data_IF_637524636545
#
_entry.id   IF_637524636545
#
_cell.length_a   1.000
_cell.length_b   1.000
_cell.length_c   1.000
_cell.angle_alpha   90.00
_cell.angle_beta   90.00
_cell.angle_gamma   90.00
#
_symmetry.space_group_name_H-M   'P 1'
#
loop_
_entity.id
_entity.type
_entity.pdbx_description
1 polymer ?
#
# COMPACT_ATOMS: atom_id res chain seq x y z
N UNK A 1 18.88 19.35 -6.36
CA UNK A 1 18.15 18.71 -5.19
C UNK A 1 19.20 17.40 -4.50
N UNK A 2 18.91 17.65 -3.08
CA UNK A 2 19.20 16.02 -2.62
C UNK A 2 18.33 14.96 -2.72
N UNK A 3 18.80 13.71 -2.81
CA UNK A 3 18.10 12.77 -3.27
C UNK A 3 16.58 12.58 -2.28
N UNK A 4 15.18 12.09 -2.69
CA UNK A 4 14.39 11.50 -1.83
C UNK A 4 14.61 10.36 -1.27
N UNK A 5 14.38 10.35 0.22
CA UNK A 5 14.83 9.24 0.38
C UNK A 5 13.59 8.20 0.90
N UNK A 6 13.25 7.16 0.33
CA UNK A 6 12.01 6.25 0.83
C UNK A 6 11.69 5.84 1.73
N UNK A 7 10.55 5.62 2.36
CA UNK A 7 10.31 5.19 3.78
C UNK A 7 9.04 4.06 3.32
N UNK A 8 9.24 2.54 3.72
CA UNK A 8 8.26 2.06 2.65
C UNK A 8 6.97 1.90 4.08
N UNK A 9 5.59 2.22 3.57
CA UNK A 9 4.39 1.39 4.77
C UNK A 9 4.23 0.10 4.99
N UNK A 10 4.66 -0.56 5.76
CA UNK A 10 5.01 -2.11 6.21
C UNK A 10 3.34 -2.12 6.16
N UNK A 11 2.13 -1.59 6.39
CA UNK A 11 0.40 -2.07 6.11
C UNK A 11 0.82 -2.45 4.50
N UNK A 12 1.74 -1.98 3.68
CA UNK A 12 0.94 -2.47 2.36
C UNK A 12 1.88 -3.91 2.19
N UNK A 13 2.59 -4.36 2.61
CA UNK A 13 3.40 -5.90 2.98
C UNK A 13 4.22 -6.21 3.98
N UNK A 14 3.99 -6.94 5.14
CA UNK A 14 4.72 -7.11 6.06
C UNK A 14 5.39 -8.57 6.05
N UNK A 15 5.52 -9.22 5.16
CA UNK A 15 6.54 -10.18 4.94
C UNK A 15 7.68 -9.91 5.21
N UNK A 16 7.81 -11.08 6.03
CA UNK A 16 9.40 -10.63 6.23
C UNK A 16 10.63 -10.33 5.36
N UNK A 17 9.86 -11.23 4.52
CA UNK A 17 11.33 -11.42 2.99
C UNK A 17 11.48 -9.77 2.22
N UNK A 18 10.08 -9.05 2.04
CA UNK A 18 10.51 -7.42 1.63
C UNK A 18 10.49 -6.84 2.44
N UNK A 19 10.43 -7.10 3.87
CA UNK A 19 11.36 -6.17 4.82
C UNK A 19 12.42 -6.27 4.69
N UNK A 20 13.16 -7.59 4.73
CA UNK A 20 14.77 -7.42 4.84
C UNK A 20 15.58 -7.30 3.73
N UNK A 21 14.77 -7.21 2.50
CA UNK A 21 14.95 -6.81 1.31
C UNK A 21 15.19 -5.45 1.36
N UNK A 22 14.27 -5.04 1.26
CA UNK A 22 14.40 -3.36 1.26
C UNK A 22 14.89 -2.55 2.72
N UNK A 23 14.80 -3.19 3.87
CA UNK A 23 15.92 -2.82 4.57
C UNK A 23 17.76 -2.93 4.76
N UNK A 24 17.80 -3.83 3.86
CA UNK A 24 19.28 -4.06 3.16
C UNK A 24 19.93 -3.34 1.60
N UNK A 25 18.54 -2.70 1.33
CA UNK A 25 18.59 -1.71 0.03
C UNK A 25 18.78 -0.09 0.84
N UNK A 26 18.79 -0.32 2.12
CA UNK A 26 18.42 1.33 2.70
C UNK A 26 17.57 2.10 2.89
N UNK A 27 16.33 1.06 2.62
CA UNK A 27 15.12 1.78 2.88
C UNK A 27 14.57 2.15 3.88
N UNK A 28 13.49 3.23 4.86
CA UNK A 28 13.01 3.21 5.70
C UNK A 28 12.42 2.69 5.89
N UNK A 29 11.39 2.62 7.17
CA UNK A 29 9.92 2.19 7.39
C UNK A 29 9.16 3.33 7.85
N UNK A 30 7.64 3.18 7.39
CA UNK A 30 6.91 3.82 7.87
C UNK A 30 5.83 3.11 8.76
N UNK A 31 5.95 2.83 9.76
CA UNK A 31 5.02 2.20 10.62
C UNK A 31 3.45 2.73 11.07
N UNK A 32 2.59 1.97 11.71
CA UNK A 32 1.06 2.53 12.08
C UNK A 32 1.11 1.90 12.92
N UNK A 33 1.55 0.65 13.56
CA UNK A 33 0.92 -0.21 14.84
C UNK A 33 2.22 -0.32 15.37
N UNK A 34 2.30 -1.31 17.02
CA UNK A 34 3.56 -1.43 17.63
C UNK A 34 3.81 -2.87 17.05
N UNK A 35 2.91 -3.77 16.76
CA UNK A 35 3.64 -4.99 15.89
C UNK A 35 4.28 -4.84 14.51
N UNK A 36 4.02 -3.72 13.64
CA UNK A 36 5.15 -2.91 12.64
C UNK A 36 6.45 -2.83 13.32
N UNK A 37 6.07 -1.83 14.14
CA UNK A 37 7.37 -1.40 14.66
C UNK A 37 8.52 -2.49 15.16
N UNK A 38 7.78 -3.05 16.14
CA UNK A 38 8.56 -4.21 16.71
C UNK A 38 8.91 -5.51 15.78
N UNK A 39 8.36 -5.73 14.38
CA UNK A 39 8.77 -6.06 13.27
C UNK A 39 9.92 -5.91 12.90
N UNK A 40 9.85 -4.64 12.30
CA UNK A 40 11.23 -3.88 11.71
C UNK A 40 12.34 -3.70 12.78
N UNK A 41 12.02 -3.66 13.85
CA UNK A 41 13.57 -3.52 14.89
C UNK A 41 13.74 -4.77 14.97
N UNK A 42 12.94 -5.96 14.93
CA UNK A 42 13.94 -7.57 14.68
C UNK A 42 14.24 -7.90 14.20
N UNK A 43 14.02 -7.40 12.89
CA UNK A 43 15.50 -7.23 11.47
C UNK A 43 16.48 -6.70 11.52
N UNK A 44 16.72 -5.98 12.74
CA UNK A 44 17.96 -5.43 12.87
C UNK A 44 17.84 -3.64 12.62
N UNK A 45 16.43 -3.35 12.19
CA UNK A 45 16.68 -1.29 11.40
C UNK A 45 16.55 -0.79 12.79
N UNK A 46 17.87 0.14 12.34
CA UNK A 46 17.68 1.35 13.61
C UNK A 46 16.73 2.13 13.58
N UNK A 47 16.33 2.94 15.21
CA UNK A 47 14.81 3.64 15.21
C UNK A 47 15.10 4.65 14.49
N UNK A 48 15.97 5.58 13.99
CA UNK A 48 16.29 6.52 13.08
C UNK A 48 15.62 6.45 11.40
N UNK A 49 15.67 5.18 11.11
CA UNK A 49 15.09 4.79 9.64
C UNK A 49 13.81 4.05 10.23
N UNK A 50 12.37 4.34 11.49
CA UNK A 50 11.34 4.21 11.65
C UNK A 50 10.65 5.47 11.96
N UNK A 51 9.52 6.00 11.42
CA UNK A 51 8.59 6.78 10.84
C UNK A 51 7.09 5.99 11.70
N UNK A 52 6.13 6.66 12.74
CA UNK A 52 5.43 6.20 13.34
C UNK A 52 4.36 7.73 12.88
N UNK A 53 3.48 6.77 12.05
CA UNK A 53 2.54 7.13 11.23
C UNK A 53 1.25 7.53 11.24
N UNK A 54 0.65 6.46 12.02
CA UNK A 54 -0.84 6.56 12.61
C UNK A 54 -1.34 7.20 13.13
N UNK A 55 -2.30 7.78 12.34
CA UNK A 55 -3.49 9.46 13.00
C UNK A 55 -4.21 8.96 14.23
N UNK A 56 -4.03 7.89 14.73
CA UNK A 56 -4.84 8.10 15.87
C UNK A 56 -4.16 6.80 16.83
N UNK A 57 -3.15 7.72 17.40
CA UNK A 57 -2.08 6.34 18.40
C UNK A 57 -2.69 6.43 19.85
N UNK A 58 -2.51 5.05 19.94
CA UNK A 58 -3.03 4.58 21.58
C UNK A 58 -1.53 4.91 22.50
N UNK A 59 -1.83 5.48 23.78
CA UNK A 59 -0.99 6.14 24.36
C UNK A 59 0.38 4.50 25.20
N UNK A 60 -0.32 3.25 25.05
CA UNK A 60 0.26 2.42 24.99
C UNK A 60 1.42 2.43 23.87
N UNK A 61 0.88 2.89 22.64
CA UNK A 61 1.59 2.53 21.59
C UNK A 61 2.97 3.72 21.33
N UNK A 62 2.08 4.92 22.15
CA UNK A 62 3.19 6.00 21.91
C UNK A 62 4.32 5.86 23.16
N UNK A 63 3.82 5.34 24.27
CA UNK A 63 4.90 4.81 25.08
C UNK A 63 6.11 3.44 24.57
N UNK A 64 5.30 2.23 23.60
CA UNK A 64 6.81 1.73 22.96
C UNK A 64 7.63 2.38 22.08
N UNK A 65 6.59 3.27 21.27
CA UNK A 65 8.11 4.42 20.45
C UNK A 65 8.99 5.06 21.21
N UNK A 66 8.42 5.47 22.67
CA UNK A 66 8.92 5.89 23.65
C UNK A 66 10.41 4.85 23.70
N UNK A 67 9.99 4.07 24.45
CA UNK A 67 11.09 2.92 25.00
C UNK A 67 11.95 2.65 23.95
N UNK A 68 11.40 1.86 22.83
CA UNK A 68 12.28 1.58 21.54
C UNK A 68 12.96 2.63 20.62
N UNK A 69 13.05 3.76 20.94
CA UNK A 69 13.54 4.68 20.93
C UNK A 69 13.34 5.45 19.56
N UNK A 70 11.59 5.15 18.88
CA UNK A 70 11.79 5.43 17.99
C UNK A 70 11.20 7.02 18.37
N UNK A 71 11.68 8.09 17.42
CA UNK A 71 11.87 9.22 17.84
C UNK A 71 10.84 10.23 17.00
N UNK A 72 10.38 9.79 16.15
CA UNK A 72 9.80 11.02 14.74
C UNK A 72 8.24 10.02 14.68
N UNK A 73 7.61 10.90 14.43
CA UNK A 73 5.91 10.47 14.42
C UNK A 73 5.30 11.73 14.01
N UNK A 74 4.06 11.14 13.13
CA UNK A 74 2.91 12.13 12.37
C UNK A 74 2.28 12.84 13.64
N UNK A 75 1.73 14.20 13.68
CA UNK A 75 0.73 14.46 14.34
C UNK A 75 -0.76 15.37 13.65
N UNK A 76 -1.38 15.68 13.54
CA UNK A 76 -2.70 16.72 12.68
C UNK A 76 -3.77 17.04 13.83
N UNK A 77 -3.70 16.79 15.43
CA UNK A 77 -4.51 17.27 15.76
C UNK A 77 -4.13 17.11 17.47
N UNK A 78 -4.91 18.60 18.25
CA UNK A 78 -4.05 18.86 20.07
C UNK A 78 -4.38 17.88 21.03
N UNK A 79 -5.19 16.93 20.91
CA UNK A 79 -5.49 15.69 21.53
C UNK A 79 -4.35 14.91 21.45
N UNK A 80 -3.86 14.68 19.96
CA UNK A 80 -2.38 13.57 20.25
C UNK A 80 -1.34 14.45 20.21
N UNK A 81 -1.66 15.84 20.24
CA UNK A 81 -0.36 16.19 20.72
C UNK A 81 -0.13 16.41 22.22
N UNK A 82 -1.09 16.00 23.18
CA UNK A 82 -1.37 15.93 24.44
C UNK A 82 -0.89 14.85 24.91
N UNK A 83 -0.94 14.01 24.17
CA UNK A 83 -0.88 12.27 24.39
C UNK A 83 0.50 12.47 23.97
N UNK A 84 1.16 12.35 23.28
CA UNK A 84 2.53 12.34 23.14
C UNK A 84 3.27 12.87 23.91
N UNK A 85 3.21 14.41 24.38
CA UNK A 85 3.86 15.33 25.85
C UNK A 85 3.75 14.87 26.80
N UNK A 86 2.50 13.69 27.03
CA UNK A 86 2.82 13.31 28.30
C UNK A 86 4.09 11.67 28.15
N UNK A 87 3.95 10.98 26.95
CA UNK A 87 3.85 9.63 27.18
C UNK A 87 5.72 9.72 26.07
N UNK A 88 6.00 10.78 25.45
CA UNK A 88 7.28 10.12 24.70
C UNK A 88 7.72 11.73 24.35
N UNK A 89 8.58 12.02 25.65
CA UNK A 89 9.17 13.81 25.34
C UNK A 89 10.68 14.21 24.58
N UNK A 90 10.96 12.51 24.23
CA UNK A 90 12.12 13.17 22.84
C UNK A 90 11.23 13.17 21.57
N UNK A 91 9.96 12.94 21.50
CA UNK A 91 9.62 12.71 19.80
C UNK A 91 9.55 14.37 19.24
N UNK A 92 9.51 13.84 17.85
CA UNK A 92 9.77 14.38 16.87
C UNK A 92 8.92 14.57 15.57
N UNK A 93 8.28 15.59 15.88
CA UNK A 93 6.88 15.74 15.37
C UNK A 93 6.76 16.04 13.81
N UNK A 94 6.72 15.27 13.09
CA UNK A 94 5.49 16.23 11.68
C UNK A 94 4.71 16.69 11.89
N UNK A 95 3.70 17.67 11.32
CA UNK A 95 2.78 18.26 11.18
C UNK A 95 1.54 17.76 9.92
N UNK A 96 0.99 16.70 10.00
CA UNK A 96 0.59 16.07 9.00
C UNK A 96 -0.82 17.29 8.30
N UNK A 97 -0.54 17.84 6.92
CA UNK A 97 -1.30 18.57 6.61
C UNK A 97 -2.60 18.44 6.06
N UNK A 98 -3.74 18.91 5.64
CA UNK A 98 -5.21 18.30 4.80
C UNK A 98 -4.60 18.64 3.23
N UNK A 99 -4.71 17.46 2.36
CA UNK A 99 -4.49 18.12 1.03
C UNK A 99 -6.11 17.68 0.14
N UNK A 100 -6.05 18.80 -0.58
CA UNK A 100 -7.56 18.99 -1.26
C UNK A 100 -7.52 17.95 -2.56
N UNK A 101 -7.72 16.46 -2.21
CA UNK A 101 -8.24 15.04 -2.86
C UNK A 101 -9.32 16.15 -3.22
N UNK A 102 -9.56 16.12 -4.79
CA UNK A 102 -10.65 16.68 -5.60
C UNK A 102 -10.81 15.10 -5.80
N UNK A 103 -11.53 14.04 -5.78
CA UNK A 103 -11.95 12.92 -6.76
C UNK A 103 -13.16 12.79 -5.94
N UNK A 104 -14.30 12.65 -6.73
CA UNK A 104 -15.79 12.25 -6.87
C UNK A 104 -15.85 11.43 -6.32
N UNK A 105 -15.57 10.56 -5.61
CA UNK A 105 -16.05 9.81 -4.88
C UNK A 105 -15.74 9.65 -3.31
N UNK A 106 -16.57 10.99 -3.00
CA UNK A 106 -16.57 11.67 -1.23
C UNK A 106 -17.15 10.34 0.06
N UNK A 107 -17.71 9.59 -0.12
CA UNK A 107 -18.45 8.99 0.64
C UNK A 107 -17.91 7.97 1.57
N UNK A 108 -16.59 7.45 0.78
CA UNK A 108 -15.62 6.13 1.78
C UNK A 108 -14.24 6.71 2.33
N UNK A 109 -13.66 7.63 1.75
CA UNK A 109 -11.67 7.99 2.13
C UNK A 109 -11.80 8.91 3.52
N UNK A 110 -11.66 8.26 4.70
CA UNK A 110 -11.15 8.92 5.83
C UNK A 110 -10.38 9.67 5.68
N UNK A 111 -10.35 11.12 5.29
CA UNK A 111 -9.35 11.85 5.30
C UNK A 111 -8.72 12.62 6.00
N UNK A 112 -7.30 12.78 6.33
CA UNK A 112 -6.36 12.94 7.59
C UNK A 112 -5.76 14.16 7.78
N UNK A 113 -5.31 14.71 8.33
CA UNK A 113 -4.70 15.51 8.76
C UNK A 113 -5.17 17.61 9.07
N UNK A 114 -4.38 18.15 9.19
CA UNK A 114 -4.93 19.73 9.85
C UNK A 114 -4.71 20.46 8.37
N UNK A 115 -5.61 21.78 8.65
CA UNK A 115 -5.76 22.69 8.11
C UNK A 115 -4.46 23.74 8.08
N UNK A 116 -4.16 25.02 7.36
CA UNK A 116 -2.93 25.63 7.56
C UNK A 116 -2.92 27.06 8.71
N UNK A 117 -4.45 26.83 9.04
CA UNK A 117 -4.88 27.45 10.10
C UNK A 117 -4.91 27.00 11.95
N UNK A 118 -5.12 25.47 11.76
CA UNK A 118 -4.86 24.99 12.52
C UNK A 118 -3.60 24.81 12.91
N UNK A 119 -2.13 24.29 12.23
CA UNK A 119 -1.24 24.16 12.19
C UNK A 119 -0.58 25.55 12.92
N UNK A 120 -0.92 26.31 13.07
CA UNK A 120 -0.46 27.20 13.85
C UNK A 120 -0.80 27.32 15.18
N UNK A 121 -2.09 27.04 15.62
CA UNK A 121 -2.62 26.55 17.35
C UNK A 121 -1.65 25.40 17.66
N UNK A 122 -1.42 24.11 16.89
CA UNK A 122 -0.56 23.20 17.10
C UNK A 122 0.88 23.46 17.40
N UNK A 123 1.31 24.12 16.76
CA UNK A 123 2.72 24.93 17.47
C UNK A 123 3.00 25.91 18.41
N UNK A 124 1.80 26.57 18.50
CA UNK A 124 1.41 27.31 20.26
C UNK A 124 2.32 25.82 20.94
N UNK A 125 0.78 25.14 21.06
CA UNK A 125 0.57 24.04 22.38
C UNK A 125 1.95 23.49 22.63
N UNK A 126 2.52 23.14 20.49
CA UNK A 126 3.80 22.43 21.08
C UNK A 126 5.13 23.12 21.70
N UNK A 127 5.23 24.60 21.56
CA UNK A 127 5.82 24.86 22.68
C UNK A 127 5.60 25.16 24.19
N UNK A 128 3.99 25.48 24.46
CA UNK A 128 3.91 25.25 25.86
C UNK A 128 4.36 24.06 26.46
N UNK A 129 3.76 22.61 25.06
CA UNK A 129 4.12 21.37 25.91
C UNK A 129 6.19 21.27 25.73
N UNK A 130 7.00 21.62 25.35
CA UNK A 130 8.32 21.45 24.83
C UNK A 130 8.47 20.37 24.08
N UNK A 131 7.10 20.13 23.40
CA UNK A 131 7.86 19.33 21.73
C UNK A 131 8.31 19.69 20.72
N UNK A 132 9.46 19.16 19.95
CA UNK A 132 10.01 19.37 18.82
C UNK A 132 9.03 19.17 18.01
N UNK A 133 8.30 20.29 16.74
CA UNK A 133 8.10 20.42 15.52
C UNK A 133 9.81 20.31 14.62
N UNK A 134 9.70 18.87 13.86
CA UNK A 134 10.90 18.99 12.70
C UNK A 134 10.47 18.94 11.66
N UNK A 135 8.74 18.92 11.08
CA UNK A 135 8.85 18.93 9.82
C UNK A 135 7.22 18.85 9.28
N UNK A 136 6.92 18.52 8.39
CA UNK A 136 5.96 18.69 7.53
C UNK A 136 5.74 17.06 6.52
N UNK A 137 4.25 16.65 6.88
CA UNK A 137 3.96 15.82 6.13
C UNK A 137 2.69 15.72 5.69
N UNK A 138 2.27 15.57 4.06
CA UNK A 138 1.11 15.51 3.17
C UNK A 138 0.92 13.94 2.92
N UNK A 139 -0.40 13.95 2.16
CA UNK A 139 -0.22 12.71 1.34
C UNK A 139 -1.46 12.90 0.30
N UNK A 140 -0.99 12.28 -0.69
CA UNK A 140 -1.92 12.54 -2.27
C UNK A 140 -2.04 11.19 -2.72
N UNK A 141 -3.28 10.76 -2.93
CA UNK A 141 -3.44 9.54 -3.18
C UNK A 141 -3.14 9.05 -4.57
N UNK A 142 -2.70 7.78 -4.41
CA UNK A 142 -1.95 6.93 -6.03
C UNK A 142 -3.67 6.85 -6.95
N UNK A 143 -4.62 7.27 -6.15
CA UNK A 143 -5.76 7.27 -7.14
C UNK A 143 -6.20 9.00 -7.38
N UNK A 144 -5.25 10.00 -6.60
CA UNK A 144 -5.34 11.21 -7.61
C UNK A 144 -4.82 11.72 -8.77
N UNK A 145 -5.73 11.74 -10.03
CA UNK A 145 -5.01 12.26 -11.62
C UNK A 145 -4.87 13.27 -11.22
N UNK A 146 -5.06 14.71 -10.62
CA UNK A 146 -4.75 16.11 -10.57
C UNK A 146 -3.44 15.90 -9.58
N UNK A 147 -2.20 16.32 -10.92
CA UNK A 147 -1.08 16.52 -10.21
C UNK A 147 -0.69 18.08 -9.60
N UNK A 148 -1.70 19.07 -9.67
CA UNK A 148 -2.01 20.35 -9.19
C UNK A 148 -2.34 20.25 -7.34
N UNK A 149 -2.74 18.77 -6.99
CA UNK A 149 -2.89 18.77 -5.88
C UNK A 149 -1.08 18.94 -5.05
N UNK A 150 -0.52 18.04 -5.22
CA UNK A 150 0.82 18.07 -5.11
C UNK A 150 1.80 19.82 -5.20
N UNK A 151 0.75 20.49 -5.80
CA UNK A 151 1.53 21.79 -6.28
C UNK A 151 1.09 22.36 -5.02
N UNK A 152 0.08 22.31 -4.54
CA UNK A 152 -0.98 22.80 -3.11
C UNK A 152 -0.19 22.29 -2.44
N UNK A 153 -0.11 20.92 -2.38
CA UNK A 153 0.28 20.48 -1.09
C UNK A 153 2.03 20.68 -0.50
N UNK A 154 2.90 21.16 -1.74
CA UNK A 154 4.14 21.64 -1.57
C UNK A 154 4.42 23.07 -0.86
N UNK A 155 3.22 23.45 -1.48
CA UNK A 155 2.84 25.80 -1.33
C UNK A 155 2.92 25.74 0.48
N UNK A 156 1.62 24.31 0.82
CA UNK A 156 1.01 24.54 2.16
C UNK A 156 2.15 24.28 3.03
N UNK A 157 3.02 22.87 2.82
CA UNK A 157 3.79 22.51 3.56
C UNK A 157 5.18 23.61 3.95
N UNK A 158 5.43 24.25 2.90
CA UNK A 158 6.49 25.67 2.66
C UNK A 158 5.98 26.80 4.11
N UNK A 159 4.98 26.88 3.34
CA UNK A 159 3.52 28.23 4.52
C UNK A 159 4.23 27.44 5.80
N UNK A 160 4.19 26.51 6.46
CA UNK A 160 4.00 26.03 7.28
C UNK A 160 5.28 25.66 8.21
N UNK A 161 6.35 25.54 7.05
CA UNK A 161 7.76 26.02 7.22
C UNK A 161 7.92 26.88 7.92
N UNK A 162 7.40 28.09 7.49
CA UNK A 162 7.73 29.42 7.47
C UNK A 162 7.17 29.61 8.89
N UNK A 163 6.16 29.31 9.10
CA UNK A 163 5.45 29.48 10.63
C UNK A 163 6.27 28.82 11.54
N UNK A 164 6.96 27.89 11.48
CA UNK A 164 7.28 27.03 12.51
C UNK A 164 8.96 27.34 12.79
N UNK A 165 9.33 28.54 11.81
CA UNK A 165 10.33 29.18 11.77
C UNK A 165 10.12 30.68 12.86
N UNK A 166 8.63 31.38 12.75
CA UNK A 166 8.52 32.10 13.21
C UNK A 166 8.53 31.98 15.01
N UNK A 167 7.91 30.52 15.56
CA UNK A 167 7.84 30.11 16.45
C UNK A 167 9.16 29.25 17.27
N UNK A 168 10.48 29.50 16.03
CA UNK A 168 11.91 29.27 16.15
C UNK A 168 11.72 27.66 16.59
N UNK A 169 11.10 26.76 15.98
CA UNK A 169 11.27 25.50 15.71
C UNK A 169 12.59 25.42 14.71
N UNK A 170 13.76 23.88 14.51
CA UNK A 170 14.14 23.73 13.68
C UNK A 170 13.57 22.71 12.53
N UNK A 171 12.84 23.01 11.53
CA UNK A 171 12.92 22.39 10.67
C UNK A 171 13.43 21.73 9.12
N UNK A 172 13.80 20.17 9.38
CA UNK A 172 14.91 19.47 8.61
C UNK A 172 13.81 18.60 8.06
N UNK A 173 12.58 18.10 7.91
CA UNK A 173 11.84 16.61 7.47
C UNK A 173 10.65 17.13 6.40
N UNK A 174 10.62 16.57 5.04
CA UNK A 174 9.56 17.01 4.40
C UNK A 174 9.08 15.57 4.06
N UNK A 175 8.07 15.17 4.06
CA UNK A 175 7.10 13.65 3.53
C UNK A 175 6.35 14.12 2.85
N UNK A 176 6.27 13.90 1.31
CA UNK A 176 5.11 14.04 0.73
C UNK A 176 3.99 12.84 -0.03
N UNK A 177 4.36 11.70 1.18
CA UNK A 177 3.36 10.79 0.97
C UNK A 177 3.76 9.73 -0.13
N UNK A 178 3.14 9.07 -0.31
CA UNK A 178 2.83 7.48 -0.85
C UNK A 178 1.98 7.69 -2.04
N UNK A 179 1.96 8.41 -2.63
CA UNK A 179 0.55 8.47 -3.99
C UNK A 179 1.47 7.54 -4.69
N UNK A 180 1.99 6.49 -5.39
CA UNK A 180 3.06 6.04 -6.03
C UNK A 180 2.55 4.74 -6.36
N UNK A 181 2.14 4.85 -7.93
CA UNK A 181 1.27 3.00 -8.40
C UNK A 181 2.79 1.96 -8.00
N UNK A 182 3.40 2.40 -8.98
CA UNK A 182 4.76 1.48 -9.44
C UNK A 182 4.98 1.69 -10.65
N UNK A 183 4.41 2.04 -11.57
CA UNK A 183 4.58 2.36 -13.23
C UNK A 183 5.55 3.74 -13.01
N UNK A 184 6.53 3.72 -14.15
CA UNK A 184 7.63 4.40 -14.17
C UNK A 184 6.75 5.50 -14.89
N UNK A 185 5.88 5.45 -15.74
CA UNK A 185 5.10 6.71 -16.19
C UNK A 185 4.81 8.33 -15.20
N UNK A 186 4.10 7.21 -14.30
CA UNK A 186 3.37 7.73 -12.89
C UNK A 186 4.27 8.65 -12.08
N UNK A 187 5.48 8.01 -11.97
CA UNK A 187 6.25 8.27 -11.29
C UNK A 187 6.83 9.67 -11.99
N UNK A 188 7.30 9.36 -13.32
CA UNK A 188 8.20 10.49 -14.41
C UNK A 188 7.48 11.89 -14.07
N UNK A 189 5.70 11.38 -14.43
CA UNK A 189 4.75 12.78 -14.39
C UNK A 189 4.35 13.15 -12.98
N UNK A 190 4.81 12.79 -11.58
CA UNK A 190 4.91 13.43 -10.62
C UNK A 190 6.15 13.77 -10.54
N UNK A 191 7.36 13.64 -10.64
CA UNK A 191 8.59 13.49 -10.09
C UNK A 191 8.66 15.16 -11.45
N UNK A 192 8.23 15.13 -12.31
CA UNK A 192 7.85 16.06 -13.57
C UNK A 192 7.39 17.30 -12.68
N UNK A 193 6.53 17.58 -11.76
CA UNK A 193 5.88 18.66 -11.33
C UNK A 193 6.47 19.14 -10.19
N UNK A 194 6.70 17.46 -8.99
CA UNK A 194 7.40 18.32 -8.15
C UNK A 194 8.77 18.71 -8.12
N UNK A 195 9.72 18.39 -8.85
CA UNK A 195 10.84 18.59 -8.41
C UNK A 195 10.77 19.88 -8.77
N UNK A 196 10.98 20.85 -9.61
CA UNK A 196 10.94 22.33 -9.32
C UNK A 196 10.48 22.79 -8.44
N UNK A 197 9.31 22.25 -8.01
CA UNK A 197 8.97 23.02 -6.62
C UNK A 197 9.86 22.85 -5.35
N UNK A 198 9.69 21.77 -5.46
CA UNK A 198 11.31 21.05 -4.22
C UNK A 198 12.54 21.45 -4.19
N UNK A 199 13.34 21.99 -5.88
CA UNK A 199 14.37 23.06 -5.92
C UNK A 199 14.12 24.15 -5.46
N UNK A 200 12.82 25.14 -5.52
CA UNK A 200 12.53 26.13 -5.14
C UNK A 200 11.75 26.93 -4.00
N UNK A 201 11.16 25.96 -2.83
CA UNK A 201 11.01 25.82 -1.72
C UNK A 201 11.81 24.96 -0.42
N UNK A 202 12.57 23.69 -1.07
CA UNK A 202 12.96 22.92 -0.86
C UNK A 202 14.33 23.06 -1.20
N UNK A 203 15.14 23.83 -1.85
CA UNK A 203 16.89 23.41 -2.04
C UNK A 203 17.38 22.99 -1.20
N UNK A 204 18.79 22.44 -1.70
CA UNK A 204 19.64 21.52 -1.50
C UNK A 204 20.28 22.15 -0.33
N UNK A 205 20.57 23.50 -0.32
CA UNK A 205 21.20 24.62 0.53
C UNK A 205 20.57 24.55 2.00
N UNK A 206 18.82 24.36 2.21
CA UNK A 206 18.17 24.36 3.08
C UNK A 206 18.21 23.28 4.25
N UNK A 207 19.10 22.12 3.96
CA UNK A 207 19.62 21.44 4.52
C UNK A 207 17.77 20.32 5.13
N UNK A 208 17.03 20.68 3.90
CA UNK A 208 15.68 19.89 4.39
C UNK A 208 15.94 18.31 3.78
N UNK A 209 15.65 17.64 4.61
CA UNK A 209 15.58 15.84 3.98
C UNK A 209 14.19 15.54 3.47
N UNK A 210 13.54 15.29 2.43
CA UNK A 210 12.75 15.01 1.39
C UNK A 210 12.69 13.57 1.64
N UNK A 211 11.68 13.02 2.49
CA UNK A 211 11.28 11.77 2.14
C UNK A 211 9.79 11.64 1.41
N UNK A 212 9.53 10.45 1.20
CA UNK A 212 8.65 9.42 0.92
C UNK A 212 8.03 8.20 1.17
N UNK A 213 6.62 8.36 1.37
CA UNK A 213 5.64 6.52 1.72
C UNK A 213 5.62 5.90 0.83
N UNK A 214 6.41 5.60 -0.29
CA UNK A 214 5.94 4.65 -1.67
C UNK A 214 6.20 3.26 -0.79
N UNK A 215 4.20 2.92 -1.14
CA UNK A 215 4.26 1.22 -0.58
C UNK A 215 3.94 0.25 -1.87
N UNK A 216 2.53 0.49 -2.33
CA UNK A 216 2.40 -0.18 -3.19
C UNK A 216 3.16 -0.19 -4.75
N UNK A 217 4.11 0.79 -4.57
CA UNK A 217 5.32 1.13 -6.09
C UNK A 217 6.48 -0.05 -5.63
N UNK A 218 6.73 -0.50 -4.08
CA UNK A 218 7.40 -1.78 -4.66
C UNK A 218 7.06 -3.02 -4.90
N UNK A 219 5.64 -3.06 -4.05
CA UNK A 219 5.94 -4.61 -4.00
C UNK A 219 4.44 -5.34 -4.70
N UNK A 220 3.39 -4.82 -5.47
CA UNK A 220 2.18 -4.03 -5.88
C UNK A 220 2.23 -5.57 -6.94
N UNK A 221 3.30 -5.48 -8.24
CA UNK A 221 3.30 -6.04 -9.15
C UNK A 221 4.24 -7.28 -8.83
N UNK A 222 4.78 -7.70 -7.73
CA UNK A 222 6.19 -8.23 -6.80
C UNK A 222 5.20 -10.08 -6.95
N UNK A 223 3.81 -9.72 -6.67
CA UNK A 223 2.86 -11.20 -6.47
C UNK A 223 1.94 -11.35 -7.22
N UNK A 224 1.83 -12.48 -7.31
CA UNK A 224 0.51 -13.38 -8.53
C UNK A 224 -0.03 -14.05 -7.26
N UNK A 225 -0.93 -14.42 -7.12
CA UNK A 225 -1.67 -15.54 -6.95
C UNK A 225 -2.46 -16.00 -7.75
N UNK A 226 -2.03 -17.51 -7.09
CA UNK A 226 -3.39 -18.68 -7.50
C UNK A 226 -3.66 -19.41 -6.65
N UNK A 227 -5.25 -19.47 -7.45
CA UNK A 227 -6.14 -19.29 -6.63
C UNK A 227 -6.84 -20.91 -7.20
N UNK A 228 -7.26 -22.11 -6.66
CA UNK A 228 -8.35 -23.04 -7.07
C UNK A 228 -9.84 -22.82 -6.81
N UNK A 229 -10.07 -23.03 -8.43
CA UNK A 229 -11.95 -23.39 -8.21
C UNK A 229 -12.12 -24.94 -6.90
N UNK A 230 -13.28 -24.21 -5.97
CA UNK A 230 -13.34 -25.64 -5.07
C UNK A 230 -14.91 -25.94 -5.45
N UNK A 231 -15.78 -24.99 -6.13
CA UNK A 231 -17.00 -25.06 -5.96
C UNK A 231 -17.21 -24.25 -7.42
N UNK A 232 -18.52 -25.52 -8.12
CA UNK A 232 -19.41 -24.60 -9.26
C UNK A 232 -20.77 -24.37 -9.33
N UNK A 233 -21.29 -23.49 -9.39
CA UNK A 233 -22.66 -23.57 -9.84
C UNK A 233 -23.30 -22.88 -11.02
N UNK A 234 -24.19 -23.54 -11.33
CA UNK A 234 -24.74 -23.29 -13.01
C UNK A 234 -26.14 -22.75 -12.79
N UNK A 235 -26.27 -21.85 -12.93
CA UNK A 235 -28.03 -21.14 -13.43
C UNK A 235 -28.11 -20.62 -14.58
N UNK A 236 -29.18 -21.02 -14.77
CA UNK A 236 -29.75 -20.72 -15.97
C UNK A 236 -31.00 -19.97 -15.33
N UNK A 237 -30.95 -18.66 -16.50
CA UNK A 237 -31.50 -17.41 -16.10
C UNK A 237 -33.22 -17.23 -15.89
N UNK A 238 -33.53 -18.50 -15.40
CA UNK A 238 -35.40 -18.97 -15.91
C UNK A 238 -36.03 -18.92 -14.10
N UNK A 239 -35.05 -18.78 -13.63
CA UNK A 239 -35.42 -19.00 -11.80
C UNK A 239 -34.93 -17.59 -10.69
N UNK A 240 -35.13 -16.42 -11.55
CA UNK A 240 -34.90 -14.96 -10.02
C UNK A 240 -36.45 -14.64 -10.39
N UNK A 241 -37.19 -14.14 -9.13
CA UNK A 241 -38.58 -13.87 -8.99
C UNK A 241 -38.42 -12.38 -9.28
N UNK A 242 -39.02 -11.82 -10.55
CA UNK A 242 -38.68 -10.12 -10.51
C UNK A 242 -38.94 -9.18 -9.37
N UNK A 243 -37.64 -8.53 -9.14
CA UNK A 243 -37.79 -7.84 -7.93
C UNK A 243 -36.82 -6.53 -8.05
N UNK A 244 -36.42 -5.89 -8.71
CA UNK A 244 -35.80 -5.10 -9.05
C UNK A 244 -35.39 -4.31 -10.72
N UNK A 245 -36.12 -3.25 -10.95
CA UNK A 245 -36.63 -2.31 -12.36
C UNK A 245 -34.79 -1.57 -12.04
N UNK A 246 -34.61 -2.11 -13.83
CA UNK A 246 -33.93 -1.32 -14.48
C UNK A 246 -32.60 -1.51 -15.16
N UNK A 247 -32.00 -2.63 -16.20
CA UNK A 247 -31.58 -2.09 -16.93
C UNK A 247 -32.08 -3.80 -18.75
N UNK A 248 -32.39 -3.12 -19.36
CA UNK A 248 -32.75 -4.09 -20.22
C UNK A 248 -32.39 -3.89 -21.51
N UNK A 249 -30.83 -4.18 -21.44
CA UNK A 249 -30.15 -4.42 -22.78
C UNK A 249 -29.69 -5.76 -23.09
N UNK A 250 -30.52 -6.73 -23.80
CA UNK A 250 -30.29 -7.56 -24.85
C UNK A 250 -29.40 -8.64 -24.18
N UNK A 251 -30.04 -9.22 -23.18
CA UNK A 251 -29.48 -10.71 -22.52
C UNK A 251 -30.05 -11.93 -23.47
N UNK A 252 -29.31 -12.97 -24.34
CA UNK A 252 -30.12 -13.84 -24.69
C UNK A 252 -30.64 -14.94 -23.36
N UNK A 253 -31.73 -14.81 -23.12
CA UNK A 253 -32.11 -15.58 -21.63
C UNK A 253 -31.85 -17.17 -21.64
N UNK A 254 -31.47 -17.56 -22.69
CA UNK A 254 -31.06 -19.21 -22.65
C UNK A 254 -29.38 -19.50 -22.11
N UNK A 255 -28.70 -17.96 -22.10
CA UNK A 255 -27.09 -18.75 -21.94
C UNK A 255 -26.93 -18.87 -20.39
N UNK A 256 -25.68 -20.11 -19.70
CA UNK A 256 -25.59 -20.24 -18.53
C UNK A 256 -24.99 -18.87 -18.15
N UNK A 257 -24.90 -19.08 -16.85
CA UNK A 257 -24.21 -18.01 -15.93
C UNK A 257 -23.69 -19.10 -14.92
N UNK A 258 -22.35 -18.61 -14.61
CA UNK A 258 -21.13 -19.67 -13.80
C UNK A 258 -21.25 -18.46 -12.73
N UNK A 259 -21.25 -19.69 -11.37
CA UNK A 259 -20.71 -19.00 -10.06
C UNK A 259 -19.65 -19.71 -9.66
N UNK A 260 -18.18 -19.44 -9.28
CA UNK A 260 -17.32 -20.29 -9.44
C UNK A 260 -16.96 -19.67 -7.65
N UNK A 261 -16.73 -20.65 -6.82
CA UNK A 261 -16.41 -20.21 -5.64
C UNK A 261 -14.69 -20.95 -5.49
N UNK A 262 -13.93 -19.91 -5.31
CA UNK A 262 -12.33 -20.12 -5.31
C UNK A 262 -11.69 -20.30 -3.57
N UNK A 263 -10.96 -20.96 -3.25
CA UNK A 263 -10.16 -21.40 -1.85
C UNK A 263 -9.36 -20.25 -1.14
N UNK A 264 -9.49 -19.15 -1.47
CA UNK A 264 -9.02 -17.98 -0.73
C UNK A 264 -10.19 -16.63 -1.65
N UNK A 265 -10.36 -15.23 -0.64
CA UNK A 265 -11.57 -14.48 -0.51
C UNK A 265 -11.05 -13.37 0.29
N UNK A 266 -12.30 -12.59 0.62
CA UNK A 266 -12.18 -11.20 1.09
C UNK A 266 -11.13 -10.90 2.42
N UNK A 267 -11.65 -12.29 3.51
CA UNK A 267 -10.92 -12.45 4.65
C UNK A 267 -9.54 -12.76 4.74
N UNK A 268 -9.39 -12.86 3.45
CA UNK A 268 -8.00 -13.54 2.85
C UNK A 268 -6.70 -12.72 1.87
N UNK A 269 -6.56 -13.12 0.64
CA UNK A 269 -5.60 -12.31 0.07
C UNK A 269 -6.80 -10.69 -0.87
N UNK A 270 -8.12 -11.10 -0.84
CA UNK A 270 -8.75 -10.30 -1.63
C UNK A 270 -9.92 -9.13 -0.68
N UNK A 271 -8.51 -9.20 0.78
CA UNK A 271 -9.27 -7.96 2.01
C UNK A 271 -9.38 -6.27 0.94
N UNK A 272 -8.48 -5.92 0.55
CA UNK A 272 -8.83 -4.78 -0.16
C UNK A 272 -10.02 -4.51 -0.77
N UNK A 273 -10.81 -5.34 -1.46
CA UNK A 273 -11.32 -5.48 -1.87
C UNK A 273 -12.61 -4.73 -1.42
N UNK A 274 -12.86 -5.24 0.23
CA UNK A 274 -13.78 -4.66 1.10
C UNK A 274 -13.46 -3.09 1.31
N UNK A 275 -12.31 -2.36 1.40
CA UNK A 275 -12.49 -1.01 1.40
C UNK A 275 -11.73 -0.27 0.02
N UNK A 276 -11.59 -0.68 -1.07
CA UNK A 276 -11.24 -0.27 -2.38
C UNK A 276 -11.66 -0.87 -3.39
N UNK A 277 -11.93 -0.12 -4.33
CA UNK A 277 -12.21 -1.03 -5.69
C UNK A 277 -10.90 -1.25 -5.78
N UNK A 278 -11.13 -2.99 -5.75
CA UNK A 278 -9.88 -3.93 -6.52
C UNK A 278 -10.44 -3.78 -7.91
N UNK A 279 -9.27 -3.67 -9.15
CA UNK A 279 -9.59 -3.83 -10.22
C UNK A 279 -8.56 -4.96 -10.87
N UNK A 280 -8.89 -6.11 -9.92
CA UNK A 280 -7.64 -7.06 -10.99
C UNK A 280 -8.74 -8.48 -11.45
N UNK A 281 -7.94 -8.21 -12.71
CA UNK A 281 -8.82 -9.40 -13.75
C UNK A 281 -8.05 -10.76 -13.65
N UNK A 282 -9.13 -11.75 -13.20
CA UNK A 282 -8.46 -13.38 -13.37
C UNK A 282 -8.24 -13.69 -14.79
N UNK A 283 -7.14 -14.22 -14.42
CA UNK A 283 -6.25 -14.97 -16.16
C UNK A 283 -6.31 -16.49 -15.44
N UNK A 284 -7.32 -17.31 -16.44
CA UNK A 284 -7.20 -18.77 -16.22
C UNK A 284 -5.72 -19.67 -16.64
N UNK A 285 -4.93 -20.11 -16.04
CA UNK A 285 -4.27 -21.10 -16.10
C UNK A 285 -3.73 -21.98 -16.89
N UNK A 286 -5.08 -22.38 -17.30
CA UNK A 286 -4.92 -23.49 -18.37
C UNK A 286 -5.34 -22.63 -19.92
N UNK A 287 -4.05 -22.77 -20.89
CA UNK A 287 -4.00 -22.56 -22.33
C UNK A 287 -5.81 -22.70 -22.88
N UNK A 288 -6.36 -22.16 -22.78
CA UNK A 288 -7.83 -22.46 -23.96
C UNK A 288 -7.94 -22.10 -25.35
N UNK A 289 -8.30 -22.54 -26.11
CA UNK A 289 -8.58 -22.13 -27.61
C UNK A 289 -9.61 -20.63 -27.13
N UNK A 290 -8.98 -19.80 -28.46
CA UNK A 290 -9.60 -18.55 -28.76
C UNK A 290 -10.69 -18.11 -29.15
N UNK A 291 -11.09 -19.59 -29.75
CA UNK A 291 -12.45 -20.04 -30.15
C UNK A 291 -13.29 -20.19 -29.15
N UNK A 292 -12.78 -20.68 -27.76
CA UNK A 292 -14.21 -20.79 -26.97
C UNK A 292 -15.35 -20.39 -26.34
N UNK A 293 -15.86 -20.52 -25.77
CA UNK A 293 -17.48 -19.57 -25.90
C UNK A 293 -17.15 -19.16 -24.21
N UNK A 294 -17.59 -17.99 -24.25
CA UNK A 294 -17.25 -17.60 -22.70
C UNK A 294 -18.23 -17.00 -22.67
N UNK A 295 -18.70 -17.36 -20.64
CA UNK A 295 -20.45 -17.26 -20.20
C UNK A 295 -19.53 -16.36 -19.22
N UNK A 296 -20.81 -15.42 -18.92
CA UNK A 296 -20.87 -14.19 -17.62
C UNK A 296 -20.52 -15.16 -16.55
N UNK A 297 -19.57 -15.05 -15.52
CA UNK A 297 -19.29 -15.53 -14.64
C UNK A 297 -18.82 -14.97 -13.14
N UNK A 298 -19.43 -15.21 -12.19
CA UNK A 298 -19.19 -14.37 -10.83
C UNK A 298 -17.82 -14.94 -10.09
N UNK A 299 -17.29 -14.89 -9.32
CA UNK A 299 -16.16 -15.48 -8.39
C UNK A 299 -16.58 -15.02 -6.67
N UNK A 300 -16.12 -15.99 -6.04
CA UNK A 300 -17.06 -15.69 -4.70
C UNK A 300 -15.68 -16.49 -3.76
N UNK A 301 -15.11 -16.42 -2.48
CA UNK A 301 -14.51 -16.29 -1.68
C UNK A 301 -15.28 -17.97 -0.76
N UNK A 302 -14.20 -18.56 0.03
CA UNK A 302 -15.03 -19.94 0.65
C UNK A 302 -15.85 -19.65 1.54
N UNK A 303 -15.66 -18.23 2.36
CA UNK A 303 -16.79 -18.37 3.52
C UNK A 303 -18.36 -18.14 3.68
N UNK A 304 -18.58 -18.46 2.22
CA UNK A 304 -20.09 -18.63 2.24
C UNK A 304 -21.03 -17.21 2.73
N UNK A 305 -20.51 -15.96 2.86
CA UNK A 305 -20.58 -14.69 3.26
C UNK A 305 -21.30 -13.97 2.04
N UNK A 306 -22.06 -13.04 2.31
CA UNK A 306 -22.84 -12.05 1.34
C UNK A 306 -21.53 -10.86 0.97
N UNK A 307 -20.52 -10.78 1.44
CA UNK A 307 -19.23 -9.77 1.45
C UNK A 307 -18.25 -10.40 0.59
N UNK A 308 -18.28 -11.86 0.62
CA UNK A 308 -17.22 -12.42 -0.59
C UNK A 308 -16.98 -13.02 -1.24
N UNK A 309 -17.66 -11.72 -2.16
CA UNK A 309 -17.46 -11.54 -3.87
C UNK A 309 -16.88 -10.87 -4.47
N UNK A 310 -15.64 -11.75 -4.84
CA UNK A 310 -14.39 -10.86 -5.37
C UNK A 310 -14.54 -10.29 -6.75
N UNK A 311 -15.22 -10.88 -7.42
CA UNK A 311 -15.86 -9.94 -8.68
C UNK A 311 -17.03 -10.59 -9.05
N UNK A 312 -18.12 -9.66 -9.33
CA UNK A 312 -19.13 -9.59 -9.56
C UNK A 312 -19.86 -10.03 -10.95
N UNK A 313 -19.01 -9.56 -12.05
CA UNK A 313 -19.27 -10.15 -13.21
C UNK A 313 -17.88 -10.28 -14.28
N UNK A 314 -17.79 -10.97 -14.74
CA UNK A 314 -16.52 -11.35 -15.64
C UNK A 314 -16.60 -12.42 -16.88
N UNK A 315 -16.19 -12.12 -17.93
CA UNK A 315 -16.35 -13.16 -19.07
C UNK A 315 -15.31 -14.83 -18.89
N UNK A 316 -15.48 -15.78 -18.64
CA UNK A 316 -14.53 -16.97 -18.69
C UNK A 316 -15.28 -18.09 -19.39
N UNK A 317 -14.24 -18.68 -19.95
CA UNK A 317 -14.65 -19.84 -20.70
C UNK A 317 -15.31 -20.89 -19.58
N UNK A 318 -15.83 -21.56 -19.81
CA UNK A 318 -16.44 -23.27 -18.66
C UNK A 318 -15.44 -23.67 -18.32
N UNK A 319 -15.50 -23.08 -16.67
CA UNK A 319 -13.89 -23.89 -15.66
C UNK A 319 -14.70 -24.97 -14.94
N UNK A 320 -13.97 -25.75 -14.67
CA UNK A 320 -14.38 -27.20 -14.03
C UNK A 320 -13.49 -26.65 -12.13
N UNK A 321 -14.29 -27.43 -11.23
CA UNK A 321 -13.48 -27.95 -9.87
C UNK A 321 -12.36 -28.47 -9.83
N UNK A 322 -11.20 -27.65 -9.67
CA UNK A 322 -9.96 -27.85 -9.74
C UNK A 322 -8.92 -27.26 -10.84
N UNK A 323 -9.58 -26.05 -11.59
CA UNK A 323 -8.87 -25.48 -12.32
C UNK A 323 -8.36 -24.23 -11.69
N UNK A 324 -6.98 -23.69 -12.23
CA UNK A 324 -6.83 -22.81 -11.45
C UNK A 324 -7.08 -21.21 -11.94
N UNK A 325 -7.06 -20.05 -11.38
CA UNK A 325 -7.16 -18.45 -11.45
C UNK A 325 -6.08 -18.07 -11.30
N UNK A 326 -5.39 -17.56 -11.87
CA UNK A 326 -4.30 -16.37 -11.33
C UNK A 326 -4.69 -14.87 -11.72
N UNK A 327 -4.32 -14.21 -10.63
CA UNK A 327 -4.22 -12.78 -9.84
C UNK A 327 -3.18 -12.34 -10.33
N UNK A 328 -2.74 -11.09 -11.15
CA UNK A 328 -1.00 -10.80 -10.92
C UNK A 328 -1.60 -8.99 -10.05
N UNK A 329 -0.30 -8.60 -9.69
CA UNK A 329 -0.49 -7.15 -9.11
C UNK A 329 -1.20 -7.56 -7.43
N UNK A 330 -0.74 -8.74 -6.88
CA UNK A 330 -1.89 -8.90 -5.55
C UNK A 330 -0.71 -9.07 -4.44
N UNK A 331 0.28 -7.65 -4.57
CA UNK A 331 1.01 -7.73 -3.61
C UNK A 331 1.01 -6.30 -2.88
N UNK A 332 0.30 -5.83 -2.31
CA UNK A 332 -0.12 -4.85 -1.79
C UNK A 332 -1.64 -4.67 -1.15
N UNK A 333 -1.34 -4.40 -0.09
CA UNK A 333 -3.01 -4.93 1.09
C UNK A 333 -3.75 -6.41 0.74
N UNK A 334 -2.96 -7.60 0.22
CA UNK A 334 -3.38 -8.88 0.15
C UNK A 334 -2.90 -9.90 1.13
N UNK A 335 -1.77 -9.43 1.91
CA UNK A 335 -1.10 -10.34 2.69
C UNK A 335 -1.02 -10.42 4.10
N UNK A 336 -2.17 -9.04 4.55
CA UNK A 336 -2.42 -8.75 5.73
C UNK A 336 -3.00 -9.83 6.90
N UNK A 337 -2.83 -9.84 8.08
CA UNK A 337 -2.82 -10.81 9.65
C UNK A 337 -4.35 -11.59 9.28
N UNK A 338 -3.51 -12.86 9.67
CA UNK A 338 -4.63 -14.14 9.33
C UNK A 338 -6.10 -13.86 10.31
N UNK A 339 -7.25 -13.58 9.40
CA UNK A 339 -8.36 -13.75 9.72
C UNK A 339 -8.69 -15.26 10.73
N UNK A 340 -8.57 -14.81 12.23
CA UNK A 340 -9.56 -16.03 12.49
C UNK A 340 -11.30 -16.81 11.75
N UNK A 341 -11.45 -15.84 10.69
CA UNK A 341 -12.71 -16.10 9.93
C UNK A 341 -12.59 -17.23 9.01
N UNK A 342 -13.46 -18.45 9.74
CA UNK A 342 -13.82 -19.79 8.45
C UNK A 342 -12.23 -21.06 8.76
N UNK A 343 -11.23 -20.40 9.25
CA UNK A 343 -10.07 -21.40 9.73
C UNK A 343 -9.51 -21.59 8.66
N UNK A 344 -9.63 -20.84 7.33
CA UNK A 344 -8.94 -20.71 6.35
C UNK A 344 -7.11 -19.93 6.77
N UNK A 345 -6.46 -21.20 6.04
CA UNK A 345 -4.97 -20.70 5.81
C UNK A 345 -4.76 -19.82 5.06
N UNK A 346 -3.31 -19.17 4.99
CA UNK A 346 -2.40 -18.71 4.16
C UNK A 346 -1.84 -19.15 2.75
N UNK A 347 -2.36 -18.33 1.84
CA UNK A 347 -1.21 -19.28 0.80
C UNK A 347 0.03 -18.98 1.11
N UNK A 348 0.67 -19.99 0.35
CA UNK A 348 2.29 -20.19 0.89
C UNK A 348 2.94 -19.02 -0.23
N UNK A 349 3.87 -18.97 0.46
CA UNK A 349 5.07 -17.57 -0.70
C UNK A 349 5.77 -18.23 -1.21
N UNK A 350 6.27 -18.42 -2.26
CA UNK A 350 7.43 -18.71 -3.23
C UNK A 350 7.88 -17.48 -3.55
N UNK A 351 9.03 -17.26 -3.14
CA UNK A 351 9.92 -16.45 -3.40
C UNK A 351 11.01 -16.84 -4.69
N UNK A 352 10.89 -16.02 -5.82
CA UNK A 352 11.70 -16.22 -6.62
C UNK A 352 12.55 -15.13 -7.47
N UNK A 353 14.07 -15.13 -7.60
CA UNK A 353 14.65 -13.77 -8.37
C UNK A 353 15.29 -14.68 -9.66
N UNK A 354 15.74 -13.79 -10.38
CA UNK A 354 16.73 -14.33 -11.82
C UNK A 354 17.70 -13.75 -11.25
N UNK A 355 18.99 -15.19 -12.25
CA UNK A 355 20.32 -15.29 -11.66
C UNK A 355 21.17 -13.77 -11.73
N UNK A 356 20.48 -12.88 -12.87
CA UNK A 356 21.19 -11.33 -13.00
C UNK A 356 20.71 -10.30 -11.93
N UNK A 357 19.22 -10.50 -11.47
CA UNK A 357 19.11 -9.83 -10.41
C UNK A 357 20.14 -9.75 -9.29
N UNK A 358 20.28 -11.27 -8.93
CA UNK A 358 20.81 -11.82 -8.01
C UNK A 358 22.48 -11.45 -7.90
N UNK A 359 23.28 -11.75 -9.02
CA UNK A 359 24.77 -10.46 -9.61
C UNK A 359 24.95 -9.48 -9.22
N UNK A 360 23.57 -8.57 -9.77
CA UNK A 360 23.12 -7.10 -9.62
C UNK A 360 23.32 -6.55 -8.12
N UNK A 361 22.30 -7.71 -7.15
CA UNK A 361 22.21 -7.63 -5.69
C UNK A 361 24.02 -7.38 -5.30
N UNK A 362 24.81 -8.76 -5.49
CA UNK A 362 26.10 -9.01 -5.19
C UNK A 362 27.34 -7.64 -5.68
N UNK A 363 27.11 -6.91 -6.82
CA UNK A 363 28.13 -6.03 -7.34
C UNK A 363 27.50 -5.06 -6.95
N UNK A 364 26.17 -4.78 -5.78
CA UNK A 364 26.16 -3.67 -5.28
C UNK A 364 26.25 -3.69 -3.69
N UNK A 365 27.03 -5.10 -3.17
CA UNK A 365 27.50 -5.06 -2.36
C UNK A 365 26.64 -5.73 -1.07
N UNK A 366 25.67 -6.28 -2.36
CA UNK A 366 25.04 -7.21 -0.80
C UNK A 366 24.95 -8.63 -0.86
N UNK A 367 25.21 -9.41 0.30
CA UNK A 367 26.11 -10.77 0.62
C UNK A 367 25.02 -11.30 1.00
N UNK A 368 24.92 -13.02 0.92
CA UNK A 368 24.32 -13.69 1.65
C UNK A 368 24.48 -13.49 3.69
N UNK A 369 25.54 -12.67 3.80
CA UNK A 369 25.74 -12.46 4.78
C UNK A 369 25.17 -11.37 5.44
N UNK A 370 24.39 -10.56 4.89
CA UNK A 370 23.68 -8.93 4.74
C UNK A 370 21.93 -9.83 4.54
N UNK A 371 22.04 -10.89 4.08
CA UNK A 371 20.50 -11.22 3.63
C UNK A 371 20.20 -12.75 4.56
N UNK A 372 20.37 -12.92 5.93
CA UNK A 372 20.58 -13.56 6.89
C UNK A 372 19.60 -15.07 6.68
N UNK A 373 18.57 -14.37 6.24
CA UNK A 373 17.38 -15.46 6.52
C UNK A 373 16.88 -16.00 5.06
N UNK A 374 17.77 -16.05 4.18
CA UNK A 374 17.86 -15.79 2.58
C UNK A 374 18.51 -17.00 2.15
N UNK A 375 18.31 -18.39 1.30
CA UNK A 375 18.76 -19.19 0.54
C UNK A 375 18.60 -19.49 -0.33
N UNK A 376 19.44 -18.83 -1.41
CA UNK A 376 19.39 -18.46 -2.86
C UNK A 376 20.02 -20.10 -3.56
N UNK A 377 18.98 -21.01 -4.36
CA UNK A 377 19.30 -22.21 -4.91
C UNK A 377 19.02 -21.49 -6.54
N UNK A 378 19.70 -22.44 -7.29
CA UNK A 378 19.47 -22.44 -8.47
C UNK A 378 18.00 -22.94 -8.73
N UNK A 379 16.71 -22.58 -9.32
CA UNK A 379 15.58 -23.08 -9.75
C UNK A 379 15.38 -24.78 -10.18
N UNK A 380 15.11 -25.63 -9.82
CA UNK A 380 15.02 -26.65 -10.35
C UNK A 380 14.19 -26.75 -11.73
N UNK A 381 13.62 -25.48 -11.48
CA UNK A 381 12.37 -25.48 -13.39
C UNK A 381 12.94 -24.54 -13.92
N UNK A 382 13.39 -25.15 -15.02
CA UNK A 382 14.38 -24.14 -16.13
C UNK A 382 13.07 -23.84 -16.84
N UNK A 383 12.35 -22.42 -16.49
CA UNK A 383 11.36 -22.18 -17.60
C UNK A 383 12.05 -21.65 -18.99
N UNK A 384 11.05 -22.20 -19.99
CA UNK A 384 11.04 -22.14 -21.38
C UNK A 384 10.95 -20.92 -21.91
N UNK A 385 11.32 -20.45 -22.90
CA UNK A 385 10.65 -19.40 -23.18
C UNK A 385 9.10 -19.37 -23.74
N UNK A 386 8.93 -20.04 -24.14
CA UNK A 386 7.30 -20.76 -24.13
C UNK A 386 5.93 -20.42 -23.40
N UNK A 387 6.75 -20.64 -21.94
CA UNK A 387 6.06 -20.60 -20.62
C UNK A 387 5.95 -19.25 -20.29
N UNK A 388 6.82 -17.91 -20.75
CA UNK A 388 6.09 -16.61 -20.30
C UNK A 388 4.42 -16.63 -20.34
N UNK A 389 3.53 -16.24 -19.95
CA UNK A 389 2.68 -15.56 -19.57
C UNK A 389 2.36 -13.99 -20.73
N UNK A 390 1.83 -13.59 -21.69
CA UNK A 390 1.80 -13.01 -22.60
C UNK A 390 1.62 -11.70 -21.84
N UNK A 391 2.85 -10.57 -22.03
CA UNK A 391 2.71 -9.58 -21.49
C UNK A 391 2.40 -8.42 -22.69
N UNK A 392 1.09 -8.79 -22.99
CA UNK A 392 0.91 -8.17 -24.05
C UNK A 392 -0.41 -6.64 -23.34
N UNK A 393 0.03 -5.75 -23.38
CA UNK A 393 -0.56 -4.51 -23.25
C UNK A 393 -1.68 -4.57 -22.33
#
# INVERSE_FOLDING_TARGET
MAPIKPFYPVKCNSTPGVLEILGTLGIGFACSSKSEMALVQDLGISPENIIYTNPCKQASQIKYAAKAGINIMTCDNDIELKKIARSHPNAKLLLHIATEDITADEEMNMKFGTTLKNCRHLMECAKEFGIQIVGVKFHVSNTCKELQTYIHAISDARCVFDMAEEFGFKMDILDIGGGFTGSELQLEEVNHVIRPLLDIYFPKESGVNVIAEPGCYYVSSAFTLAVNIIAKKTECDKLLPSGGKQLEQARNDDEPVFTYYINDGVYGSFASKLSEKLNTIPEVHKKYKEDEPLFTSSLWGPSCDELDQIVENCLLPELSVGDWLIFDNMGSGTLGEQSTFNDYQRPLIYYMMSFSDWDEMQDAGITSDTMKNFFFVPSCIQLSSEDRFSTAA
#
